data_IF_092740900055
#
_entry.id   IF_092740900055
#
_cell.length_a   1.000
_cell.length_b   1.000
_cell.length_c   1.000
_cell.angle_alpha   90.00
_cell.angle_beta   90.00
_cell.angle_gamma   90.00
#
_symmetry.space_group_name_H-M   'P 1'
#
loop_
_entity.id
_entity.type
_entity.pdbx_description
1 polymer ?
#
# COMPACT_ATOMS: atom_id res chain seq x y z
N UNK A 1 22.79 36.26 -25.01
CA UNK A 1 21.16 36.25 -24.33
C UNK A 1 20.76 34.91 -24.80
N UNK A 2 21.14 34.03 -25.57
CA UNK A 2 20.94 32.62 -26.30
C UNK A 2 21.29 31.77 -25.17
N UNK A 3 22.49 31.48 -24.30
CA UNK A 3 22.74 31.06 -23.70
C UNK A 3 22.08 30.72 -21.87
N UNK A 4 21.48 32.47 -21.94
CA UNK A 4 20.64 32.34 -20.63
C UNK A 4 19.74 31.31 -20.62
N UNK A 5 19.25 31.48 -22.35
CA UNK A 5 17.84 30.59 -22.34
C UNK A 5 17.95 28.67 -22.47
N UNK A 6 19.30 28.69 -22.65
CA UNK A 6 19.56 27.15 -22.06
C UNK A 6 19.74 26.89 -20.94
N UNK A 7 20.33 27.46 -20.63
CA UNK A 7 20.23 27.45 -18.83
C UNK A 7 19.33 27.27 -18.09
N UNK A 8 18.04 27.92 -18.91
CA UNK A 8 16.76 28.30 -17.85
C UNK A 8 15.57 26.67 -18.23
N UNK A 9 16.07 26.10 -19.48
CA UNK A 9 15.08 25.02 -19.82
C UNK A 9 16.23 23.92 -18.95
N UNK A 10 18.10 23.79 -18.78
CA UNK A 10 18.25 22.93 -17.77
C UNK A 10 17.75 22.62 -16.61
N UNK A 11 16.97 23.74 -15.94
CA UNK A 11 16.75 23.94 -14.57
C UNK A 11 15.84 23.20 -14.55
N UNK A 12 14.40 23.68 -15.10
CA UNK A 12 13.27 22.99 -15.50
C UNK A 12 12.92 21.38 -15.28
N UNK A 13 14.07 20.78 -15.96
CA UNK A 13 14.19 19.23 -15.83
C UNK A 13 14.81 18.63 -14.81
N UNK A 14 15.13 19.33 -13.67
CA UNK A 14 15.77 19.05 -12.15
C UNK A 14 14.29 19.26 -11.38
N UNK A 15 13.07 19.93 -11.63
CA UNK A 15 12.09 19.67 -10.51
C UNK A 15 10.99 19.05 -11.21
N UNK A 16 11.18 17.41 -12.07
CA UNK A 16 10.22 16.90 -12.10
C UNK A 16 10.04 16.33 -10.81
N UNK A 17 9.10 16.57 -9.67
CA UNK A 17 9.08 15.74 -8.53
C UNK A 17 8.20 14.60 -8.84
N UNK A 18 9.09 13.56 -8.63
CA UNK A 18 8.81 12.13 -8.86
C UNK A 18 7.79 11.86 -7.45
N UNK A 19 6.46 12.31 -7.65
CA UNK A 19 6.17 12.06 -6.40
C UNK A 19 6.01 10.57 -5.76
N UNK A 20 6.60 9.84 -4.44
CA UNK A 20 6.66 8.65 -4.29
C UNK A 20 5.47 7.46 -4.14
N UNK A 21 5.91 6.39 -4.49
CA UNK A 21 4.26 5.66 -4.44
C UNK A 21 4.12 5.63 -3.25
N UNK A 22 2.62 5.26 -3.20
CA UNK A 22 1.80 5.18 -1.92
C UNK A 22 1.44 3.67 -1.90
N UNK A 23 2.29 2.69 -0.98
CA UNK A 23 2.15 1.44 -1.54
C UNK A 23 1.57 0.32 0.06
N UNK A 24 1.31 -0.46 0.37
CA UNK A 24 0.81 -1.22 1.33
C UNK A 24 1.68 -2.78 0.17
N UNK A 25 2.64 -3.39 1.08
CA UNK A 25 3.00 -3.93 0.97
C UNK A 25 3.54 -5.15 1.66
N UNK A 26 3.46 -6.59 0.97
CA UNK A 26 3.31 -7.65 1.75
C UNK A 26 4.69 -8.50 1.35
N UNK A 27 5.70 -9.11 2.24
CA UNK A 27 7.12 -9.28 2.54
C UNK A 27 6.71 -10.85 3.14
N UNK A 28 6.84 -12.20 2.55
CA UNK A 28 6.99 -13.15 3.09
C UNK A 28 8.34 -13.35 3.41
N UNK A 29 8.92 -13.27 4.48
CA UNK A 29 10.11 -13.46 5.03
C UNK A 29 10.61 -15.18 5.76
N UNK A 30 9.39 -15.23 5.77
CA UNK A 30 9.00 -17.22 6.28
C UNK A 30 9.49 -18.02 5.49
N UNK A 31 9.19 -19.30 5.87
CA UNK A 31 9.92 -20.80 4.94
C UNK A 31 8.67 -21.80 4.42
N UNK A 32 7.36 -20.54 4.59
CA UNK A 32 6.15 -21.65 4.03
C UNK A 32 5.26 -20.32 3.11
N UNK A 33 4.61 -20.97 2.60
CA UNK A 33 3.84 -20.12 1.44
C UNK A 33 2.83 -19.66 2.84
N UNK A 34 2.69 -18.05 2.47
CA UNK A 34 2.01 -17.17 2.83
C UNK A 34 0.88 -16.68 2.60
N UNK A 35 -0.37 -16.45 2.95
CA UNK A 35 -1.85 -16.32 2.39
C UNK A 35 -2.47 -15.05 3.05
N UNK A 36 -2.21 -13.88 2.19
CA UNK A 36 -2.68 -12.49 2.43
C UNK A 36 -4.03 -12.66 1.54
N UNK A 37 -4.58 -12.31 2.46
CA UNK A 37 -6.57 -12.28 2.40
C UNK A 37 -7.27 -10.51 2.56
N UNK A 38 -7.62 -9.64 1.58
CA UNK A 38 -8.38 -8.82 1.77
C UNK A 38 -9.57 -8.82 1.06
N UNK A 39 -10.89 -8.35 2.55
CA UNK A 39 -11.99 -8.05 1.75
C UNK A 39 -12.38 -6.98 1.76
N UNK A 40 -12.76 -6.26 0.95
CA UNK A 40 -13.53 -4.87 0.62
C UNK A 40 -14.22 -4.44 0.55
N UNK A 41 -14.97 -3.16 1.03
CA UNK A 41 -16.49 -2.55 0.86
C UNK A 41 -16.13 -2.13 -0.54
N UNK A 42 -17.09 -2.48 -1.29
CA UNK A 42 -17.16 -1.94 -2.87
C UNK A 42 -18.51 -1.32 -3.14
N UNK A 43 -19.06 -1.20 -2.18
CA UNK A 43 -19.85 0.12 -2.00
C UNK A 43 -19.79 1.61 -1.71
N UNK A 44 -18.63 1.35 -1.32
CA UNK A 44 -17.56 2.82 -1.09
C UNK A 44 -16.72 3.68 -2.13
N UNK A 45 -17.44 4.32 -3.19
CA UNK A 45 -16.81 4.89 -4.26
C UNK A 45 -15.53 5.26 -3.51
N UNK A 46 -14.08 4.87 -3.99
CA UNK A 46 -13.00 5.44 -3.52
C UNK A 46 -11.79 5.89 -5.03
N UNK A 47 -12.45 6.70 -5.72
CA UNK A 47 -11.67 7.50 -6.87
C UNK A 47 -10.17 6.42 -7.86
N UNK A 48 -9.35 7.11 -6.69
CA UNK A 48 -7.88 6.23 -6.97
C UNK A 48 -7.91 4.43 -6.78
N UNK A 49 -9.32 4.05 -6.72
CA UNK A 49 -9.03 2.93 -6.53
C UNK A 49 -9.64 1.72 -8.21
N UNK A 50 -9.39 2.85 -9.02
CA UNK A 50 -9.90 2.49 -10.55
C UNK A 50 -9.13 1.17 -10.98
N UNK A 51 -7.86 0.45 -10.19
CA UNK A 51 -8.09 -0.99 -10.08
C UNK A 51 -8.44 -1.79 -9.45
N UNK A 52 -9.44 -1.45 -8.53
CA UNK A 52 -10.65 -2.66 -8.05
C UNK A 52 -11.74 -2.45 -8.53
N UNK A 53 -11.72 -1.52 -9.58
CA UNK A 53 -13.38 -0.82 -10.56
C UNK A 53 -13.05 -2.51 -11.30
N UNK A 54 -11.71 -2.81 -11.66
CA UNK A 54 -11.54 -3.69 -12.28
C UNK A 54 -11.74 -5.31 -11.46
N UNK A 55 -11.32 -5.56 -10.54
CA UNK A 55 -12.00 -6.46 -9.72
C UNK A 55 -13.76 -6.98 -9.67
N UNK A 56 -13.65 -8.66 -10.39
CA UNK A 56 -14.90 -8.64 -9.93
C UNK A 56 -15.94 -9.46 -8.99
N UNK A 57 -14.49 -9.10 -7.98
CA UNK A 57 -14.58 -9.70 -6.38
C UNK A 57 -14.26 -8.96 -5.41
N UNK A 58 -15.19 -8.65 -4.36
CA UNK A 58 -15.03 -8.27 -3.41
C UNK A 58 -13.71 -8.79 -2.41
N UNK A 59 -12.87 -9.22 -3.02
CA UNK A 59 -11.93 -10.48 -2.03
C UNK A 59 -11.21 -10.33 -2.83
N UNK A 60 -9.53 -9.82 -2.64
CA UNK A 60 -8.51 -9.91 -2.84
C UNK A 60 -7.38 -11.41 -2.04
N UNK A 61 -6.99 -12.25 -2.99
CA UNK A 61 -6.55 -13.23 -2.37
C UNK A 61 -5.15 -13.78 -3.34
N UNK A 62 -4.01 -13.47 -2.41
CA UNK A 62 -2.43 -13.74 -2.36
C UNK A 62 -1.78 -14.71 -1.89
N UNK A 63 -1.28 -15.78 -2.61
CA UNK A 63 -0.39 -16.65 -2.31
C UNK A 63 1.37 -16.46 -2.32
N UNK A 64 2.09 -15.98 -1.91
CA UNK A 64 3.05 -15.49 -1.47
C UNK A 64 3.94 -16.72 -1.00
N UNK A 65 5.06 -17.06 -1.78
CA UNK A 65 6.39 -18.21 -1.65
C UNK A 65 7.57 -17.39 -0.77
N UNK A 66 8.21 -18.54 -0.09
CA UNK A 66 8.70 -17.67 0.69
C UNK A 66 10.32 -16.52 -0.32
N UNK A 67 10.07 -15.50 0.59
CA UNK A 67 10.46 -14.72 0.19
C UNK A 67 10.27 -13.82 -1.05
N UNK A 68 8.72 -13.97 -1.11
CA UNK A 68 7.71 -12.91 -2.42
C UNK A 68 7.63 -11.99 -1.63
N UNK A 69 7.08 -10.91 -2.48
CA UNK A 69 6.75 -9.58 -2.48
C UNK A 69 5.45 -9.28 -2.71
N UNK A 70 4.63 -8.70 -2.44
CA UNK A 70 3.06 -8.19 -3.23
C UNK A 70 2.89 -6.55 -2.99
N UNK A 71 3.02 -5.98 -3.90
CA UNK A 71 2.42 -4.79 -3.56
C UNK A 71 1.65 -3.97 -4.20
N UNK A 72 0.29 -3.50 -3.04
CA UNK A 72 -0.61 -3.12 -3.61
C UNK A 72 -0.13 -1.10 -3.39
N UNK A 73 -0.60 -0.71 -4.95
CA UNK A 73 -0.36 0.50 -5.00
C UNK A 73 -1.89 1.18 -5.26
N UNK A 74 -1.93 2.80 -4.15
CA UNK A 74 -2.90 3.16 -3.80
C UNK A 74 -2.38 4.54 -4.58
N UNK A 75 -1.91 4.84 -5.64
CA UNK A 75 -1.77 5.78 -6.05
C UNK A 75 -0.63 6.67 -5.56
N UNK A 76 -0.25 7.96 -5.56
CA UNK A 76 0.54 8.87 -5.23
C UNK A 76 1.51 9.54 -3.99
N UNK A 77 1.80 9.72 -3.13
CA UNK A 77 1.53 10.87 -2.09
C UNK A 77 1.77 9.64 -1.03
N UNK A 78 1.62 10.27 0.14
CA UNK A 78 2.08 10.08 1.68
C UNK A 78 1.11 9.37 2.26
N UNK A 79 1.38 8.35 3.02
CA UNK A 79 0.45 7.69 4.26
C UNK A 79 0.32 8.59 5.30
N UNK A 80 -0.40 9.75 5.07
CA UNK A 80 -1.16 10.40 6.74
C UNK A 80 -2.06 9.54 7.33
N UNK A 81 -2.43 9.99 8.74
CA UNK A 81 -3.60 9.18 9.09
C UNK A 81 -5.08 9.54 8.58
N UNK A 82 -4.94 10.33 7.88
CA UNK A 82 -6.77 10.90 6.99
C UNK A 82 -6.42 9.88 5.88
N UNK A 83 -5.26 8.94 5.37
CA UNK A 83 -5.34 8.16 4.01
C UNK A 83 -5.42 7.10 4.66
N UNK A 84 -4.40 6.77 5.36
CA UNK A 84 -4.64 5.42 6.46
C UNK A 84 -6.13 5.20 7.37
N UNK A 85 -7.05 6.02 7.65
CA UNK A 85 -8.20 6.24 8.07
C UNK A 85 -9.17 5.77 6.91
N UNK A 86 -8.90 6.49 5.55
CA UNK A 86 -9.62 6.39 4.68
C UNK A 86 -9.81 4.73 3.82
N UNK A 87 -8.65 4.34 3.74
CA UNK A 87 -8.17 3.04 3.45
C UNK A 87 -8.84 1.62 4.62
N UNK A 88 -8.75 1.88 5.74
CA UNK A 88 -9.21 1.29 6.95
C UNK A 88 -10.51 1.00 6.86
N UNK A 89 -11.04 2.07 6.24
CA UNK A 89 -12.34 2.08 6.39
C UNK A 89 -13.33 1.38 5.04
N UNK A 90 -12.76 1.11 4.25
CA UNK A 90 -12.49 0.18 2.72
C UNK A 90 -12.27 -1.22 2.94
N UNK A 91 -11.80 -1.46 4.15
CA UNK A 91 -10.84 -2.80 4.11
C UNK A 91 -12.07 -3.34 5.71
N UNK A 92 -13.00 -4.17 4.47
CA UNK A 92 -13.98 -5.25 6.05
C UNK A 92 -13.35 -6.53 6.38
N UNK A 93 -12.03 -6.82 6.26
CA UNK A 93 -11.44 -7.57 6.49
C UNK A 93 -9.73 -7.83 5.92
N UNK A 94 -8.51 -7.81 6.66
CA UNK A 94 -7.15 -8.41 6.49
C UNK A 94 -7.18 -9.81 6.91
N UNK A 95 -7.11 -10.94 6.74
CA UNK A 95 -6.24 -12.05 7.12
C UNK A 95 -5.09 -12.57 6.63
N UNK A 96 -4.48 -12.49 7.34
CA UNK A 96 -2.88 -13.24 6.97
C UNK A 96 -2.48 -14.56 7.99
N UNK A 97 -2.39 -15.47 6.75
CA UNK A 97 -2.26 -16.83 7.30
C UNK A 97 -0.91 -17.27 6.85
N UNK A 98 -0.20 -18.39 7.33
CA UNK A 98 0.89 -19.89 6.87
C UNK A 98 0.58 -20.38 7.63
N UNK A 99 1.16 -21.54 7.31
CA UNK A 99 1.62 -22.97 8.22
C UNK A 99 1.34 -22.67 9.68
N UNK A 100 1.95 -21.82 10.55
CA UNK A 100 2.55 -21.81 11.70
C UNK A 100 1.17 -20.79 12.29
N UNK A 101 0.56 -19.94 11.77
CA UNK A 101 -0.20 -19.13 12.47
C UNK A 101 -0.94 -18.80 11.59
N UNK A 102 -2.31 -18.15 11.95
CA UNK A 102 -3.32 -17.00 11.63
C UNK A 102 -3.53 -15.58 12.31
N UNK A 103 -3.45 -14.69 11.54
CA UNK A 103 -3.71 -12.93 12.07
C UNK A 103 -4.82 -12.96 11.22
N UNK A 104 -5.78 -12.79 12.15
CA UNK A 104 -7.21 -11.86 11.46
C UNK A 104 -7.51 -10.35 11.98
N UNK A 105 -7.24 -9.15 11.12
CA UNK A 105 -8.24 -7.50 11.63
C UNK A 105 -9.69 -7.86 11.03
N UNK A 106 -10.80 -7.32 11.81
CA UNK A 106 -11.69 -7.15 11.30
C UNK A 106 -12.77 -6.06 11.70
N UNK A 107 -12.19 -5.05 12.57
CA UNK A 107 -12.72 -3.86 12.44
C UNK A 107 -12.16 -2.62 12.19
N UNK A 108 -12.52 -1.75 11.56
CA UNK A 108 -11.88 -0.70 10.95
C UNK A 108 -11.26 -0.03 11.78
N UNK A 109 -10.90 -0.08 13.15
CA UNK A 109 -10.28 0.52 13.98
C UNK A 109 -9.16 -0.15 14.54
N UNK A 110 -9.09 -1.71 14.49
CA UNK A 110 -7.92 -2.22 14.44
C UNK A 110 -6.92 -2.46 13.39
N UNK A 111 -7.81 -2.25 11.93
CA UNK A 111 -6.60 -2.31 10.47
C UNK A 111 -6.72 -0.98 10.63
N UNK A 112 -6.91 0.30 10.57
CA UNK A 112 -6.11 1.31 10.85
C UNK A 112 -4.91 1.37 11.55
N UNK A 113 -5.34 1.24 13.40
CA UNK A 113 -3.98 0.80 13.97
C UNK A 113 -2.99 0.13 13.38
N UNK A 114 -3.34 -0.92 12.94
CA UNK A 114 -2.16 -1.71 11.95
C UNK A 114 -1.73 -1.20 11.15
N UNK A 115 -2.47 -0.64 10.34
CA UNK A 115 -1.93 0.26 8.99
C UNK A 115 -0.88 1.14 9.36
N UNK A 116 -0.87 2.15 10.91
CA UNK A 116 -0.42 3.46 11.15
C UNK A 116 1.29 2.65 11.99
N UNK A 117 1.05 1.55 12.65
CA UNK A 117 1.86 0.53 13.36
C UNK A 117 2.77 0.10 12.64
N UNK A 118 2.07 -0.39 11.27
CA UNK A 118 3.03 -1.05 10.09
C UNK A 118 3.51 0.16 8.95
N UNK A 119 3.54 1.30 9.23
CA UNK A 119 3.76 2.66 8.25
C UNK A 119 5.38 2.58 8.58
N UNK A 120 6.17 2.86 7.10
CA UNK A 120 7.26 2.86 7.21
C UNK A 120 7.76 4.10 7.80
N UNK A 121 8.20 4.80 8.65
CA UNK A 121 8.14 5.99 9.78
C UNK A 121 10.17 6.99 9.26
N UNK A 122 10.64 5.56 8.81
CA UNK A 122 12.15 5.56 8.49
C UNK A 122 12.95 6.16 7.82
N UNK A 123 13.01 7.54 7.68
CA UNK A 123 13.58 8.66 6.67
C UNK A 123 13.23 9.17 5.26
N UNK A 124 12.14 10.11 5.54
CA UNK A 124 11.97 10.26 4.50
C UNK A 124 10.04 10.83 4.28
N UNK A 125 9.69 10.38 3.06
CA UNK A 125 8.47 10.66 2.74
C UNK A 125 7.33 8.98 2.87
N UNK A 126 6.63 9.28 3.96
CA UNK A 126 5.93 8.00 4.76
C UNK A 126 5.08 6.94 3.33
N UNK A 127 5.44 6.69 3.03
CA UNK A 127 5.10 6.60 1.37
C UNK A 127 5.09 5.18 1.27
N UNK A 128 5.27 4.04 2.15
CA UNK A 128 5.06 2.34 2.18
C UNK A 128 4.55 2.08 3.68
N UNK A 129 3.64 1.21 3.69
CA UNK A 129 2.61 0.01 4.69
C UNK A 129 3.49 -0.68 4.44
N UNK A 130 4.18 -1.55 5.64
CA UNK A 130 4.92 -3.19 5.03
C UNK A 130 4.55 -3.92 6.32
N UNK A 131 3.98 -5.29 5.87
CA UNK A 131 3.68 -6.69 6.69
C UNK A 131 4.47 -7.53 6.33
N UNK A 132 6.08 -7.42 7.16
CA UNK A 132 7.01 -8.66 7.41
C UNK A 132 6.29 -10.05 7.95
N UNK A 133 5.61 -11.09 6.94
CA UNK A 133 5.42 -12.05 7.38
C UNK A 133 6.41 -13.34 7.68
N UNK A 134 6.59 -13.95 8.73
CA UNK A 134 7.75 -14.32 9.74
C UNK A 134 7.26 -16.28 9.14
#
# INVERSE_FOLDING_TARGET
MKFLKYLFFSLLIFFTSCDPPHDLIFINQGNSVAKVKIQIDTTLEYNEFSKFDELKSDTLVYNLKPSDTCVLFFGIGTWSEKEIKKIANLINKLEIENADFKETYKTKARIEQTLLEKREDKTGWKTKIIFEIK
#
